data_IF_370336440996
#
_entry.id   IF_370336440996
#
_cell.length_a   1.000
_cell.length_b   1.000
_cell.length_c   1.000
_cell.angle_alpha   90.00
_cell.angle_beta   90.00
_cell.angle_gamma   90.00
#
_symmetry.space_group_name_H-M   'P 1'
#
loop_
_entity.id
_entity.type
_entity.pdbx_description
1 polymer ?
#
# COMPACT_ATOMS: atom_id res chain seq x y z
N UNK A 1 -10.44 18.28 5.21
CA UNK A 1 -8.36 18.14 5.17
C UNK A 1 -8.54 18.09 4.02
N UNK A 2 -8.10 18.52 2.24
CA UNK A 2 -7.94 18.05 1.19
C UNK A 2 -6.36 17.82 1.51
N UNK A 3 -5.75 16.68 1.40
CA UNK A 3 -4.25 16.28 1.37
C UNK A 3 -3.54 17.04 -0.48
N UNK A 4 -2.38 17.41 -0.18
CA UNK A 4 -2.16 17.85 -1.53
C UNK A 4 -1.85 16.35 -1.83
N UNK A 5 -1.97 15.92 -2.71
CA UNK A 5 -1.79 14.44 -3.44
C UNK A 5 -0.76 14.61 -4.39
N UNK A 6 0.59 16.13 -4.39
CA UNK A 6 1.64 16.04 -5.34
C UNK A 6 2.83 15.51 -4.74
N UNK A 7 2.51 14.89 -3.16
CA UNK A 7 3.63 13.14 -2.94
C UNK A 7 3.81 13.58 -1.58
N UNK A 8 3.09 12.23 -1.06
CA UNK A 8 2.48 12.24 0.37
C UNK A 8 4.10 11.37 0.86
N UNK A 9 4.08 12.16 2.36
CA UNK A 9 5.07 11.16 3.46
C UNK A 9 4.64 10.15 3.55
N UNK A 10 5.76 9.31 3.60
CA UNK A 10 5.63 7.98 4.31
C UNK A 10 4.15 7.58 5.14
N UNK A 11 4.26 8.72 6.26
CA UNK A 11 3.31 8.02 7.23
C UNK A 11 2.03 8.65 7.01
N UNK A 12 1.54 9.60 5.94
CA UNK A 12 0.51 10.35 5.52
C UNK A 12 0.07 9.08 4.11
N UNK A 13 0.99 8.15 3.64
CA UNK A 13 0.81 7.35 2.60
C UNK A 13 0.24 6.20 3.34
N UNK A 14 1.06 5.54 4.54
CA UNK A 14 0.65 4.40 5.55
C UNK A 14 -0.96 5.09 6.31
N UNK A 15 -1.25 6.24 6.55
CA UNK A 15 -2.49 6.62 7.02
C UNK A 15 -3.80 6.55 5.95
N UNK A 16 -3.48 6.79 4.65
CA UNK A 16 -4.36 6.80 3.49
C UNK A 16 -4.90 5.19 3.59
N UNK A 17 -3.38 4.38 3.35
CA UNK A 17 -3.78 3.01 3.06
C UNK A 17 -4.52 2.23 4.24
N UNK A 18 -4.22 2.58 5.76
CA UNK A 18 -4.98 2.37 6.38
C UNK A 18 -6.60 2.42 6.49
N UNK A 19 -7.20 4.01 6.12
CA UNK A 19 -8.53 4.15 5.94
C UNK A 19 -8.79 3.35 4.67
N UNK A 20 -8.21 3.74 3.81
CA UNK A 20 -8.80 2.80 2.56
C UNK A 20 -9.05 1.00 3.49
N UNK A 21 -8.06 0.65 3.45
CA UNK A 21 -8.25 -0.90 4.43
C UNK A 21 -8.95 -1.40 4.99
N UNK A 22 -9.65 -0.16 6.13
CA UNK A 22 -10.50 -0.16 6.98
C UNK A 22 -11.94 0.08 6.39
N UNK A 23 -12.01 0.38 5.46
CA UNK A 23 -13.40 0.95 4.38
C UNK A 23 -13.94 2.35 5.06
N UNK A 24 -13.05 3.27 5.36
CA UNK A 24 -13.15 4.53 6.05
C UNK A 24 -13.45 5.73 4.66
N UNK A 25 -13.05 5.68 3.44
CA UNK A 25 -12.56 5.97 1.97
C UNK A 25 -13.78 5.89 1.46
N UNK A 26 -14.59 6.71 0.83
CA UNK A 26 -15.38 6.26 -0.19
C UNK A 26 -15.09 6.06 -1.36
N UNK A 27 -16.06 5.32 -1.89
CA UNK A 27 -15.49 4.93 -3.01
C UNK A 27 -15.14 5.68 -4.64
N UNK A 28 -16.00 7.48 -4.33
CA UNK A 28 -15.55 8.06 -4.90
C UNK A 28 -13.53 8.90 -4.67
N UNK A 29 -13.53 8.79 -3.28
CA UNK A 29 -12.49 9.29 -3.19
C UNK A 29 -11.44 9.01 -3.54
N UNK A 30 -11.53 7.07 -3.55
CA UNK A 30 -10.78 6.64 -4.03
C UNK A 30 -10.50 6.45 -4.88
N UNK A 31 -11.11 6.36 -6.05
CA UNK A 31 -11.46 7.15 -7.20
C UNK A 31 -10.21 7.97 -7.66
N UNK A 32 -11.03 9.30 -7.21
CA UNK A 32 -9.97 10.30 -7.31
C UNK A 32 -8.49 10.26 -7.51
N UNK A 33 -8.26 10.03 -5.57
CA UNK A 33 -7.25 8.94 -5.30
C UNK A 33 -5.92 8.81 -6.32
N UNK A 34 -6.68 7.26 -7.15
CA UNK A 34 -6.16 6.78 -8.08
C UNK A 34 -5.85 7.35 -9.19
N UNK A 35 -6.80 8.33 -9.78
CA UNK A 35 -6.75 9.26 -10.83
C UNK A 35 -5.38 10.06 -10.85
N UNK A 36 -5.48 10.79 -9.57
CA UNK A 36 -4.20 12.01 -9.39
C UNK A 36 -3.11 11.21 -8.79
N UNK A 37 -2.96 9.96 -8.08
CA UNK A 37 -2.05 9.44 -7.87
C UNK A 37 -0.89 8.62 -9.74
N UNK A 38 -2.11 8.12 -10.38
CA UNK A 38 -1.26 7.83 -11.63
C UNK A 38 -0.72 8.67 -12.65
N UNK A 39 -1.22 9.95 -12.56
CA UNK A 39 -0.68 11.16 -13.23
C UNK A 39 0.73 11.69 -13.01
N UNK A 40 1.15 11.00 -12.26
CA UNK A 40 2.63 10.70 -12.37
C UNK A 40 3.91 9.94 -11.81
N UNK A 41 4.45 9.44 -11.48
CA UNK A 41 5.48 9.06 -11.09
C UNK A 41 5.33 8.29 -9.32
N UNK A 42 5.14 7.45 -8.90
CA UNK A 42 4.91 6.96 -7.55
C UNK A 42 6.65 7.51 -7.24
N UNK A 43 6.45 7.63 -5.83
CA UNK A 43 7.83 8.18 -5.06
C UNK A 43 8.17 7.12 -3.57
N UNK A 44 9.40 6.81 -3.62
CA UNK A 44 9.97 5.15 -2.63
C UNK A 44 8.95 5.42 -1.06
N UNK A 45 8.74 7.20 -0.54
CA UNK A 45 8.41 7.15 0.11
C UNK A 45 6.64 6.85 0.48
N UNK A 46 6.24 7.26 -0.57
CA UNK A 46 5.04 6.71 -0.76
C UNK A 46 4.66 5.06 -0.76
N UNK A 47 5.29 4.59 -2.13
CA UNK A 47 5.10 2.95 -2.01
C UNK A 47 5.39 2.25 -0.57
N UNK A 48 6.24 3.15 0.28
CA UNK A 48 6.76 2.11 1.62
C UNK A 48 6.24 2.78 2.80
N UNK A 49 5.10 3.38 2.70
CA UNK A 49 4.34 4.03 3.18
C UNK A 49 3.23 3.26 3.28
N UNK A 50 2.26 2.86 1.77
CA UNK A 50 1.47 1.86 2.09
C UNK A 50 1.80 0.41 1.99
N UNK A 51 2.98 0.17 1.65
CA UNK A 51 3.31 -0.83 1.98
C UNK A 51 3.39 -1.40 3.43
N UNK A 52 4.20 -0.62 4.45
CA UNK A 52 3.58 -0.74 5.58
C UNK A 52 2.32 -1.12 5.99
N UNK A 53 1.20 -0.23 5.53
CA UNK A 53 -0.30 -0.19 6.13
C UNK A 53 -0.71 -1.82 5.44
N UNK A 54 -0.49 -1.82 4.28
CA UNK A 54 -0.70 -3.54 3.57
C UNK A 54 -0.02 -4.80 4.41
N UNK A 55 0.80 -4.45 4.98
CA UNK A 55 1.51 -5.70 6.01
C UNK A 55 1.02 -5.55 7.14
N UNK A 56 0.62 -4.49 7.89
CA UNK A 56 -0.03 -4.39 8.89
C UNK A 56 -1.34 -4.99 9.07
N UNK A 57 -1.66 -4.73 7.55
CA UNK A 57 -4.07 -5.31 7.80
C UNK A 57 -2.99 -6.75 7.56
N UNK A 58 -2.65 -7.61 6.39
CA UNK A 58 -2.39 -8.74 6.61
C UNK A 58 -2.34 -10.15 7.53
N UNK A 59 -2.63 -10.95 7.61
CA UNK A 59 -2.36 -11.83 8.24
C UNK A 59 -1.22 -12.57 8.15
N UNK A 60 -0.62 -12.40 8.85
CA UNK A 60 0.65 -13.63 8.79
C UNK A 60 0.70 -14.54 8.90
N UNK A 61 1.34 -15.52 7.22
CA UNK A 61 1.47 -16.73 7.37
C UNK A 61 2.70 -17.09 8.31
N UNK A 62 2.71 -18.21 9.47
CA UNK A 62 3.63 -18.57 10.31
C UNK A 62 4.09 -19.75 9.37
N UNK A 63 5.52 -20.17 8.97
CA UNK A 63 5.99 -20.94 8.48
C UNK A 63 7.28 -22.15 9.94
N UNK A 64 7.55 -23.30 9.52
CA UNK A 64 8.23 -24.31 10.30
C UNK A 64 9.46 -23.85 10.18
N UNK A 65 10.76 -23.19 10.96
CA UNK A 65 11.82 -22.88 10.40
C UNK A 65 12.47 -23.52 9.17
N UNK A 66 12.76 -24.45 8.79
CA UNK A 66 13.12 -25.77 8.19
C UNK A 66 12.50 -24.92 6.72
N UNK A 67 11.32 -24.56 6.79
CA UNK A 67 10.55 -24.56 5.21
C UNK A 67 10.75 -23.06 5.27
N UNK A 68 10.68 -21.92 5.74
CA UNK A 68 10.90 -20.72 6.15
C UNK A 68 12.34 -20.34 4.99
N UNK A 69 12.95 -21.28 5.51
CA UNK A 69 14.67 -20.49 5.32
C UNK A 69 14.93 -21.17 4.05
N UNK A 70 13.59 -21.87 3.46
CA UNK A 70 14.07 -22.28 1.74
C UNK A 70 12.50 -21.52 0.80
N UNK A 71 12.04 -21.15 1.92
CA UNK A 71 10.63 -20.55 0.54
C UNK A 71 10.76 -19.33 0.17
N UNK A 72 10.74 -19.48 -1.46
CA UNK A 72 10.69 -18.52 -2.05
C UNK A 72 9.58 -18.71 -2.96
N UNK A 73 9.06 -17.33 -3.28
CA UNK A 73 7.94 -17.00 -4.28
C UNK A 73 8.36 -16.19 -5.16
N UNK A 74 7.25 -16.20 -6.78
CA UNK A 74 8.06 -16.03 -7.85
C UNK A 74 6.67 -15.08 -8.21
N UNK A 75 6.46 -13.86 -8.28
CA UNK A 75 5.53 -12.94 -8.57
C UNK A 75 6.14 -12.59 -10.26
N UNK A 76 5.04 -12.45 -11.19
CA UNK A 76 4.85 -11.59 -12.39
C UNK A 76 4.45 -10.58 -12.84
N UNK A 77 4.39 -9.34 -13.15
CA UNK A 77 3.72 -8.61 -13.18
C UNK A 77 2.38 -8.71 -14.06
N UNK A 78 2.08 -9.51 -15.26
CA UNK A 78 1.20 -9.18 -16.08
C UNK A 78 1.86 -8.59 -17.02
N UNK A 79 1.74 -9.27 -17.85
CA UNK A 79 1.89 -9.14 -19.64
C UNK A 79 0.65 -9.60 -20.70
#
# INVERSE_FOLDING_TARGET
MTADLSALTHVEAAALMRGILRGEQSPEDIKQFLLTYNAREATPSELGGFLAAVREAATKVDLPSGVAARAIDIVGTGG
#
